data_IF_406327239648
#
_entry.id   IF_406327239648
#
_cell.length_a   1.000
_cell.length_b   1.000
_cell.length_c   1.000
_cell.angle_alpha   90.00
_cell.angle_beta   90.00
_cell.angle_gamma   90.00
#
_symmetry.space_group_name_H-M   'P 1'
#
loop_
_entity.id
_entity.type
_entity.pdbx_description
1 polymer ?
#
# COMPACT_ATOMS: atom_id res chain seq x y z
N UNK A 1 3.64 -11.75 -7.29
CA UNK A 1 3.99 -10.41 -7.33
C UNK A 1 5.85 -9.90 -6.56
N UNK A 2 6.15 -9.43 -8.14
CA UNK A 2 8.22 -9.02 -7.84
C UNK A 2 7.86 -8.27 -6.78
N UNK A 3 9.15 -7.93 -6.26
CA UNK A 3 9.53 -6.84 -5.54
C UNK A 3 9.56 -5.63 -6.25
N UNK A 4 9.61 -5.68 -7.46
CA UNK A 4 9.18 -4.13 -8.17
C UNK A 4 7.69 -3.98 -8.22
N UNK A 5 6.56 -4.61 -8.14
CA UNK A 5 5.64 -4.42 -8.19
C UNK A 5 5.31 -4.39 -6.87
N UNK A 6 5.86 -4.62 -5.80
CA UNK A 6 5.41 -3.97 -4.25
C UNK A 6 5.75 -3.11 -4.13
N UNK A 7 7.13 -2.69 -4.78
CA UNK A 7 7.66 -1.63 -4.57
C UNK A 7 7.13 0.13 -5.22
N UNK A 8 6.70 -0.58 -5.90
CA UNK A 8 5.95 0.49 -7.07
C UNK A 8 4.33 0.79 -6.32
N UNK A 9 3.45 -0.35 -5.98
CA UNK A 9 2.59 0.11 -5.38
C UNK A 9 2.70 0.71 -3.85
N UNK A 10 3.78 -0.05 -3.11
CA UNK A 10 4.00 1.03 -1.75
C UNK A 10 4.32 2.62 -2.46
N UNK A 11 4.92 2.86 -2.97
CA UNK A 11 5.14 4.04 -3.57
C UNK A 11 4.35 4.35 -3.79
N UNK A 12 2.56 4.29 -4.69
CA UNK A 12 1.85 4.84 -4.95
C UNK A 12 0.98 5.10 -3.41
N UNK A 13 0.71 3.77 -2.74
CA UNK A 13 -0.09 3.99 -1.57
C UNK A 13 0.76 4.76 -1.01
N UNK A 14 1.74 5.67 -0.65
CA UNK A 14 2.26 6.63 -0.07
C UNK A 14 1.83 8.02 -0.37
N UNK A 15 2.03 8.29 -1.91
CA UNK A 15 1.81 8.95 -2.41
C UNK A 15 0.37 9.46 -2.27
N UNK A 16 -0.53 8.62 -2.41
CA UNK A 16 -1.97 9.15 -2.02
C UNK A 16 -2.35 9.13 -0.15
N UNK A 17 -1.19 9.21 0.69
CA UNK A 17 -1.30 9.12 1.95
C UNK A 17 -2.39 8.31 2.49
N UNK A 18 -1.90 6.88 1.71
CA UNK A 18 -2.89 5.84 2.44
C UNK A 18 -1.88 4.53 3.32
N UNK A 19 -0.98 4.73 3.08
CA UNK A 19 0.03 4.42 4.25
C UNK A 19 1.11 5.00 4.59
N UNK A 20 1.79 4.98 5.86
CA UNK A 20 2.66 6.14 6.87
C UNK A 20 4.14 5.25 6.65
N UNK A 21 3.64 3.92 7.01
CA UNK A 21 4.66 2.96 7.64
C UNK A 21 4.85 1.43 7.36
N UNK A 22 5.84 0.86 7.26
CA UNK A 22 5.54 -0.70 6.79
C UNK A 22 6.47 -1.54 7.76
N UNK A 23 6.28 -2.35 8.09
CA UNK A 23 7.14 -3.03 8.85
C UNK A 23 6.99 -4.65 8.78
N UNK A 24 7.60 -5.64 8.65
CA UNK A 24 7.93 -6.80 8.39
C UNK A 24 8.19 -7.59 9.62
N UNK A 25 7.38 -8.73 10.03
CA UNK A 25 7.20 -9.32 11.34
C UNK A 25 7.14 -10.67 10.76
N UNK A 26 7.84 -11.50 11.26
CA UNK A 26 7.95 -12.91 10.93
C UNK A 26 7.49 -13.57 9.34
N UNK A 27 8.53 -12.68 8.76
CA UNK A 27 8.10 -12.83 7.28
C UNK A 27 6.83 -11.40 6.31
N UNK A 28 5.86 -11.78 7.57
CA UNK A 28 4.32 -10.87 7.34
C UNK A 28 4.95 -9.60 7.00
N UNK A 29 4.50 -8.92 5.66
CA UNK A 29 4.62 -7.21 5.50
C UNK A 29 3.15 -7.11 6.25
N UNK A 30 3.61 -5.74 7.06
CA UNK A 30 2.51 -5.04 7.75
C UNK A 30 2.49 -3.32 7.35
N UNK A 31 1.83 -3.07 6.72
CA UNK A 31 1.02 -1.53 6.35
C UNK A 31 0.68 -0.36 7.27
N UNK A 32 0.83 0.35 7.65
CA UNK A 32 0.73 1.24 8.53
C UNK A 32 -0.27 2.04 8.29
N UNK A 33 -1.80 3.18 8.67
CA UNK A 33 -2.52 4.28 8.00
C UNK A 33 -2.24 5.03 9.40
N UNK A 34 -2.59 6.12 8.27
CA UNK A 34 -2.79 7.48 9.46
C UNK A 34 -3.02 7.83 10.12
N UNK A 35 -4.37 7.04 10.86
CA UNK A 35 -5.38 6.52 11.21
C UNK A 35 -4.80 5.89 12.79
N UNK A 36 -3.60 5.12 12.48
CA UNK A 36 -3.21 4.41 13.34
C UNK A 36 -3.20 2.64 13.02
N UNK A 37 -4.62 2.72 12.39
CA UNK A 37 -4.82 1.03 12.33
C UNK A 37 -3.64 0.83 11.24
N UNK A 38 -3.16 -0.63 11.77
CA UNK A 38 -2.54 -1.37 10.99
C UNK A 38 -3.17 -2.59 10.35
N UNK A 39 -2.50 -2.89 9.42
CA UNK A 39 -3.25 -4.00 8.43
C UNK A 39 -1.68 -5.36 7.70
N UNK A 40 -2.24 -6.07 7.67
CA UNK A 40 -1.10 -6.98 6.59
C UNK A 40 -1.49 -6.43 5.15
N UNK A 41 -0.40 -6.99 3.88
CA UNK A 41 0.23 -6.12 3.21
C UNK A 41 -1.01 -6.92 2.03
N UNK A 42 -1.98 -7.90 2.51
CA UNK A 42 -2.41 -9.27 1.79
C UNK A 42 -3.75 -8.20 1.82
N UNK A 43 -4.08 -7.97 3.04
CA UNK A 43 -5.78 -7.54 3.50
C UNK A 43 -5.41 -5.52 2.83
N UNK A 44 -4.31 -4.89 2.31
CA UNK A 44 -4.40 -3.70 1.93
C UNK A 44 -4.21 -3.96 0.64
N UNK A 45 -3.98 -4.90 -0.41
CA UNK A 45 -3.89 -4.74 -1.91
C UNK A 45 -5.11 -5.78 -1.99
N UNK A 46 -5.86 -6.32 -1.27
CA UNK A 46 -7.35 -6.57 -1.17
C UNK A 46 -8.70 -5.53 -1.22
N UNK A 47 -8.38 -4.25 -0.63
CA UNK A 47 -8.91 -3.20 -0.62
C UNK A 47 -8.64 -2.14 -1.60
N UNK A 48 -7.09 -2.20 -1.76
CA UNK A 48 -6.49 -1.19 -3.12
C UNK A 48 -5.35 -2.27 -3.73
N UNK A 49 -6.32 -2.86 -5.16
CA UNK A 49 -5.31 -3.62 -5.64
C UNK A 49 -4.57 -2.42 -6.49
N UNK A 50 -3.69 -2.91 -7.35
CA UNK A 50 -2.59 -1.87 -8.01
C UNK A 50 -3.71 -0.64 -8.59
N UNK A 51 -4.61 -1.27 -9.91
CA UNK A 51 -5.27 -1.02 -10.66
C UNK A 51 -6.09 0.73 -10.03
N UNK A 52 -6.48 -0.13 -9.02
CA UNK A 52 -7.60 1.29 -8.22
C UNK A 52 -6.07 2.04 -7.92
N UNK A 53 -5.25 2.03 -7.57
CA UNK A 53 -4.24 3.04 -7.01
C UNK A 53 -4.14 3.68 -8.02
N UNK A 54 -3.65 2.92 -9.00
CA UNK A 54 -3.21 4.16 -10.49
C UNK A 54 -4.49 4.84 -11.18
N UNK A 55 -5.76 4.37 -10.93
CA UNK A 55 -6.91 5.35 -11.37
C UNK A 55 -6.81 6.59 -9.85
N UNK A 56 -6.43 5.89 -8.84
CA UNK A 56 -6.75 7.66 -8.06
C UNK A 56 -5.99 8.66 -8.19
N UNK A 57 -4.30 8.13 -8.33
CA UNK A 57 -3.26 8.73 -9.03
C UNK A 57 -3.76 9.57 -9.79
N UNK A 58 -4.46 8.94 -10.85
CA UNK A 58 -4.95 9.80 -12.63
C UNK A 58 -5.69 10.42 -12.18
N UNK A 59 -7.01 10.55 -11.43
CA UNK A 59 -7.99 11.54 -10.84
C UNK A 59 -6.97 12.52 -9.63
N UNK A 60 -6.20 12.72 -9.33
CA UNK A 60 -5.41 13.48 -8.57
C UNK A 60 -4.86 14.43 -9.25
N UNK A 61 -4.53 14.07 -10.30
CA UNK A 61 -3.55 15.18 -11.41
C UNK A 61 -4.51 16.04 -12.41
#
# INVERSE_FOLDING_TARGET
MTADELTQCLNMARMLNLVTATRRINGVLYVYRLNGHYMTWESFVSEYPLERLQAMINRSR
#
